data_IF_526759815868
#
_entry.id   IF_526759815868
#
_cell.length_a   1.000
_cell.length_b   1.000
_cell.length_c   1.000
_cell.angle_alpha   90.00
_cell.angle_beta   90.00
_cell.angle_gamma   90.00
#
_symmetry.space_group_name_H-M   'P 1'
#
loop_
_entity.id
_entity.type
_entity.pdbx_description
1 polymer ?
#
# COMPACT_ATOMS: atom_id res chain seq x y z
N UNK A 1 10.43 -1.32 -4.75
CA UNK A 1 10.80 0.38 -4.32
C UNK A 1 11.90 1.00 -3.62
N UNK A 2 11.98 -0.13 -2.07
CA UNK A 2 12.78 1.14 -1.04
C UNK A 2 14.87 0.65 -1.83
N UNK A 3 14.92 -0.32 -2.47
CA UNK A 3 16.02 -0.32 -3.17
C UNK A 3 16.80 0.74 -3.89
N UNK A 4 15.80 1.26 -4.67
CA UNK A 4 16.66 2.20 -5.66
C UNK A 4 17.05 3.78 -4.82
N UNK A 5 16.35 4.37 -3.62
CA UNK A 5 16.10 5.27 -3.21
C UNK A 5 17.62 5.22 -2.10
N UNK A 6 18.19 4.28 -1.74
CA UNK A 6 19.61 3.95 -1.22
C UNK A 6 21.05 4.56 -1.94
N UNK A 7 20.88 4.29 -3.24
CA UNK A 7 21.89 5.04 -4.16
C UNK A 7 21.71 6.05 -4.19
N UNK A 8 20.67 6.41 -4.29
CA UNK A 8 20.40 8.24 -4.79
C UNK A 8 20.76 9.30 -3.69
N UNK A 9 20.54 8.23 -2.62
CA UNK A 9 20.92 9.05 -1.23
C UNK A 9 22.20 9.15 -0.99
N UNK A 10 23.19 8.24 -1.69
CA UNK A 10 24.69 7.95 -1.20
C UNK A 10 25.10 6.73 -0.18
N UNK A 11 24.21 6.25 0.46
CA UNK A 11 24.25 5.36 1.24
C UNK A 11 24.87 3.87 0.96
N UNK A 12 25.88 3.53 1.95
CA UNK A 12 26.37 2.22 1.35
C UNK A 12 25.20 0.97 1.60
N UNK A 13 25.45 0.39 0.52
CA UNK A 13 24.42 -0.97 0.66
C UNK A 13 24.41 -2.11 1.60
N UNK A 14 25.56 -1.77 2.53
CA UNK A 14 25.39 -2.92 3.55
C UNK A 14 25.11 -2.06 4.55
N UNK A 15 25.07 -0.85 4.70
CA UNK A 15 24.53 0.13 5.74
C UNK A 15 22.60 -0.03 5.43
N UNK A 16 22.54 -0.09 4.48
CA UNK A 16 21.08 0.10 3.95
C UNK A 16 20.37 -0.94 4.82
N UNK A 17 20.84 -2.23 4.21
CA UNK A 17 20.15 -3.48 4.63
C UNK A 17 20.75 -3.53 6.07
N UNK A 18 21.86 -3.75 6.49
CA UNK A 18 21.98 -3.52 8.11
C UNK A 18 20.76 -2.94 8.88
N UNK A 19 20.68 -1.43 8.41
CA UNK A 19 19.29 -0.76 9.21
C UNK A 19 18.02 -0.79 8.82
N UNK A 20 17.76 -2.14 7.69
CA UNK A 20 16.03 -2.65 7.63
C UNK A 20 16.00 -3.92 8.50
N UNK A 21 17.45 -5.04 8.81
CA UNK A 21 17.17 -5.60 9.46
C UNK A 21 17.70 -5.30 10.87
N UNK A 22 17.69 -4.40 11.31
CA UNK A 22 17.65 -3.62 13.19
C UNK A 22 16.27 -3.13 13.15
N UNK A 23 15.59 -2.74 12.15
CA UNK A 23 14.19 -2.21 11.97
C UNK A 23 13.31 -3.43 12.26
N UNK A 24 13.29 -4.11 11.23
CA UNK A 24 12.59 -5.60 11.70
C UNK A 24 12.83 -6.53 12.80
N UNK A 25 13.84 -6.28 13.74
CA UNK A 25 13.63 -7.19 14.50
C UNK A 25 13.50 -6.05 15.47
N UNK A 26 13.42 -4.84 16.17
CA UNK A 26 13.09 -4.20 16.79
C UNK A 26 11.70 -3.88 16.81
N UNK A 27 10.89 -3.98 15.48
CA UNK A 27 9.47 -4.04 15.47
C UNK A 27 8.64 -5.40 15.95
N UNK A 28 10.09 -6.37 15.36
CA UNK A 28 9.55 -7.67 16.00
C UNK A 28 9.20 -8.41 17.12
N UNK A 29 10.31 -7.60 18.26
CA UNK A 29 10.62 -8.14 19.21
C UNK A 29 9.59 -6.97 20.12
N UNK A 30 8.55 -6.40 19.48
CA UNK A 30 7.87 -5.35 20.14
C UNK A 30 6.21 -6.19 19.83
N UNK A 31 5.90 -6.92 18.63
CA UNK A 31 4.88 -7.92 18.68
C UNK A 31 4.40 -8.57 19.90
N UNK A 32 3.87 -8.33 20.60
CA UNK A 32 3.27 -9.51 21.50
C UNK A 32 3.85 -11.03 20.31
N UNK A 33 4.37 -11.63 21.03
CA UNK A 33 4.52 -13.16 20.94
C UNK A 33 2.73 -13.52 21.44
N UNK A 34 2.37 -13.85 19.90
CA UNK A 34 0.70 -14.50 19.94
C UNK A 34 0.59 -15.61 20.44
N UNK A 35 0.47 -15.92 22.52
CA UNK A 35 0.76 -17.10 22.82
C UNK A 35 0.51 -18.50 22.08
N UNK A 36 0.94 -18.96 21.47
CA UNK A 36 0.78 -20.53 20.67
C UNK A 36 -0.80 -20.80 21.85
N UNK A 37 -1.71 -20.71 21.58
CA UNK A 37 -2.89 -21.02 22.09
C UNK A 37 -3.11 -22.18 22.44
N UNK A 38 -3.19 -22.46 23.93
CA UNK A 38 -2.46 -23.81 24.37
C UNK A 38 -4.30 -24.79 24.06
N UNK A 39 -3.85 -25.00 22.68
CA UNK A 39 -5.27 -26.26 22.15
C UNK A 39 -3.82 -27.19 21.95
N UNK A 40 -3.82 -28.49 22.91
CA UNK A 40 -3.26 -29.46 22.95
C UNK A 40 -2.52 -30.04 21.47
N UNK A 41 -1.36 -30.35 21.42
CA UNK A 41 -0.53 -31.20 21.05
C UNK A 41 -0.93 -32.44 20.58
N UNK A 42 -1.89 -32.14 19.33
CA UNK A 42 -1.65 -33.54 18.56
C UNK A 42 -0.91 -32.75 16.95
N UNK A 43 0.51 -33.32 17.06
CA UNK A 43 1.42 -33.19 16.33
C UNK A 43 0.97 -34.48 14.83
N UNK A 44 -0.42 -33.55 14.74
CA UNK A 44 -0.64 -33.89 12.93
C UNK A 44 -0.21 -32.89 12.16
N UNK A 45 0.35 -33.86 11.05
CA UNK A 45 1.12 -32.99 10.17
C UNK A 45 0.50 -32.38 9.51
N UNK A 46 -0.47 -31.73 9.86
CA UNK A 46 -1.07 -30.72 8.43
C UNK A 46 -0.38 -29.90 7.53
N UNK A 47 -0.26 -30.56 6.67
CA UNK A 47 0.38 -29.84 5.34
C UNK A 47 0.17 -28.44 5.47
N UNK A 48 0.61 -27.64 5.78
CA UNK A 48 -0.02 -25.69 5.58
C UNK A 48 -1.10 -26.24 3.73
N UNK A 49 -2.01 -26.45 4.34
CA UNK A 49 -3.27 -26.00 3.33
C UNK A 49 -2.98 -24.64 2.95
N UNK A 50 -2.48 -23.97 2.17
CA UNK A 50 -1.93 -22.55 1.72
C UNK A 50 -3.73 -22.26 0.86
N UNK A 51 -4.88 -21.67 1.82
CA UNK A 51 -6.00 -21.30 1.51
C UNK A 51 -5.98 -20.12 0.53
N UNK A 52 -6.31 -20.60 -0.78
CA UNK A 52 -5.88 -19.35 -1.97
C UNK A 52 -7.09 -18.20 -1.23
N UNK A 53 -6.25 -17.16 -1.00
CA UNK A 53 -6.75 -15.83 -0.40
C UNK A 53 -7.08 -15.26 -2.00
N UNK A 54 -8.57 -15.09 -2.16
CA UNK A 54 -8.74 -14.38 -3.41
C UNK A 54 -8.71 -13.13 -3.21
N UNK A 55 -7.53 -12.43 -3.38
CA UNK A 55 -7.34 -11.04 -3.21
C UNK A 55 -8.23 -10.57 -4.27
N UNK A 56 -9.48 -9.95 -3.67
CA UNK A 56 -10.27 -8.68 -4.32
C UNK A 56 -9.05 -7.86 -4.87
N UNK A 57 -9.26 -8.37 -6.49
CA UNK A 57 -8.41 -7.14 -7.02
C UNK A 57 -9.00 -5.77 -6.76
N UNK A 58 -8.08 -5.16 -6.36
CA UNK A 58 -8.31 -3.95 -6.16
C UNK A 58 -8.58 -3.04 -8.00
N UNK A 59 -9.25 -3.75 -8.67
CA UNK A 59 -9.84 -3.24 -9.77
C UNK A 59 -9.78 -1.70 -9.36
N UNK A 60 -8.30 -0.81 -9.27
CA UNK A 60 -7.94 0.31 -8.96
C UNK A 60 -9.12 0.95 -10.20
N UNK A 61 -9.91 1.45 -9.92
CA UNK A 61 -11.31 1.83 -10.48
C UNK A 61 -10.90 2.98 -11.29
N UNK A 62 -10.49 2.72 -13.03
CA UNK A 62 -10.04 3.71 -14.04
C UNK A 62 -10.88 4.50 -13.65
N UNK A 63 -9.94 6.14 -13.93
CA UNK A 63 -11.01 7.11 -13.69
C UNK A 63 -11.72 7.22 -14.92
N UNK A 64 -13.15 7.43 -15.05
CA UNK A 64 -14.04 7.78 -15.86
C UNK A 64 -13.65 8.80 -16.98
N UNK A 65 -13.04 10.38 -15.99
CA UNK A 65 -12.31 11.78 -16.81
C UNK A 65 -11.00 11.80 -16.30
N UNK A 66 -10.05 11.74 -17.12
CA UNK A 66 -8.58 12.31 -16.51
C UNK A 66 -8.58 13.94 -17.17
N UNK A 67 -8.31 14.88 -16.33
CA UNK A 67 -7.63 15.81 -17.45
C UNK A 67 -6.62 16.60 -16.19
N UNK A 68 -5.66 16.61 -17.50
CA UNK A 68 -4.39 16.88 -17.03
C UNK A 68 -4.21 18.68 -17.75
N UNK A 69 -3.56 19.83 -16.60
CA UNK A 69 -3.43 21.14 -16.84
C UNK A 69 -1.87 21.38 -16.03
N UNK A 70 -1.28 21.78 -16.84
CA UNK A 70 0.17 22.38 -16.57
C UNK A 70 0.77 20.96 -15.92
N UNK A 71 0.79 21.13 -14.14
CA UNK A 71 1.35 20.49 -13.10
C UNK A 71 -0.03 19.67 -12.83
N UNK A 72 -1.19 19.66 -12.76
CA UNK A 72 -2.35 19.64 -11.95
C UNK A 72 -2.84 18.24 -13.12
N UNK A 73 -3.24 17.37 -11.87
CA UNK A 73 -4.54 15.86 -12.87
C UNK A 73 -5.28 15.70 -11.86
N UNK A 74 -6.43 16.14 -12.79
CA UNK A 74 -8.12 16.16 -12.13
C UNK A 74 -8.80 14.74 -12.69
N UNK A 75 -8.75 13.58 -11.42
CA UNK A 75 -9.45 12.55 -11.92
C UNK A 75 -10.87 12.16 -11.54
N UNK A 76 -11.61 12.16 -11.92
CA UNK A 76 -13.35 11.80 -12.08
C UNK A 76 -13.27 10.44 -12.21
N UNK A 77 -14.21 9.65 -11.49
CA UNK A 77 -14.35 8.13 -11.14
C UNK A 77 -15.92 8.01 -11.47
N UNK A 78 -16.29 6.74 -12.24
CA UNK A 78 -17.36 6.61 -12.05
C UNK A 78 -18.14 6.48 -10.81
N UNK A 79 -19.47 7.35 -10.66
CA UNK A 79 -20.21 7.29 -9.26
C UNK A 79 -20.07 8.72 -8.72
N UNK A 80 -19.63 9.55 -9.41
CA UNK A 80 -19.28 10.66 -8.58
C UNK A 80 -20.57 11.43 -8.91
N UNK A 81 -20.61 12.29 -8.20
CA UNK A 81 -22.16 12.98 -8.18
C UNK A 81 -22.18 13.81 -9.00
N UNK A 82 -23.35 14.54 -9.80
CA UNK A 82 -23.36 15.11 -10.95
C UNK A 82 -23.08 16.95 -9.99
N UNK A 83 -23.36 16.94 -8.96
CA UNK A 83 -23.12 18.47 -7.76
C UNK A 83 -21.67 18.71 -7.68
N UNK A 84 -20.88 16.98 -7.47
CA UNK A 84 -19.40 16.97 -7.24
C UNK A 84 -18.87 17.49 -8.56
N UNK A 85 -19.41 16.77 -9.62
CA UNK A 85 -18.52 17.67 -10.65
C UNK A 85 -18.45 18.53 -11.29
N UNK A 86 -19.73 18.90 -11.64
CA UNK A 86 -20.07 20.57 -11.00
C UNK A 86 -19.58 21.54 -10.54
N UNK A 87 -19.03 21.37 -9.10
CA UNK A 87 -18.25 22.36 -8.60
C UNK A 87 -17.46 21.97 -8.09
N UNK A 88 -16.51 21.06 -8.52
CA UNK A 88 -15.12 20.35 -8.62
C UNK A 88 -14.83 21.35 -10.36
N UNK A 89 -15.43 21.25 -11.32
CA UNK A 89 -14.92 21.91 -12.09
C UNK A 89 -15.61 23.55 -12.50
N UNK A 90 -16.16 23.97 -11.60
CA UNK A 90 -15.91 25.30 -11.14
C UNK A 90 -14.84 25.90 -10.26
N UNK A 91 -15.04 24.81 -9.59
CA UNK A 91 -13.19 25.54 -8.81
C UNK A 91 -12.66 25.46 -9.65
N UNK A 92 -12.12 24.40 -10.26
CA UNK A 92 -11.03 24.35 -11.43
C UNK A 92 -11.05 25.53 -12.63
N UNK A 93 -12.10 25.96 -13.00
CA UNK A 93 -11.90 26.73 -14.03
C UNK A 93 -11.54 28.43 -13.10
N UNK A 94 -12.05 28.51 -11.69
CA UNK A 94 -11.19 29.49 -11.00
C UNK A 94 -9.77 29.81 -10.91
N UNK A 95 -8.92 29.10 -11.36
CA UNK A 95 -7.62 28.55 -10.77
C UNK A 95 -6.93 28.42 -11.71
N UNK A 96 -7.90 28.81 -13.51
CA UNK A 96 -7.13 28.86 -14.69
C UNK A 96 -7.59 30.25 -14.90
#
# INVERSE_FOLDING_TARGET
FLSLTYREQGINLKSYYYWQRKVRRAAGEKLPMIPNIEHGIATTETKPVFAEIKLSQCETALPAVTLRLNNAVLEIHNGAERSTIENTLQAFKSLC
#
